data_IF_401024819478
#
_entry.id   IF_401024819478
#
_cell.length_a   1.000
_cell.length_b   1.000
_cell.length_c   1.000
_cell.angle_alpha   90.00
_cell.angle_beta   90.00
_cell.angle_gamma   90.00
#
_symmetry.space_group_name_H-M   'P 1'
#
loop_
_entity.id
_entity.type
_entity.pdbx_description
1 polymer ?
#
# COMPACT_ATOMS: atom_id res chain seq x y z
N UNK A 1 -49.50 -13.34 -34.27
CA UNK A 1 -48.57 -12.93 -33.22
C UNK A 1 -47.42 -12.71 -33.28
N UNK A 2 -47.52 -11.62 -32.10
CA UNK A 2 -46.31 -10.82 -31.23
C UNK A 2 -45.37 -11.68 -30.57
N UNK A 3 -44.06 -12.09 -30.84
CA UNK A 3 -43.26 -12.87 -29.79
C UNK A 3 -43.09 -12.03 -28.84
N UNK A 4 -43.93 -12.13 -27.57
CA UNK A 4 -43.26 -11.47 -26.13
C UNK A 4 -41.62 -11.77 -26.14
N UNK A 5 -40.45 -11.05 -26.04
CA UNK A 5 -39.32 -11.69 -25.64
C UNK A 5 -38.93 -10.75 -24.18
N UNK A 6 -39.58 -12.16 -23.31
CA UNK A 6 -39.24 -11.46 -22.16
C UNK A 6 -37.51 -11.32 -21.67
N UNK A 7 -36.78 -10.06 -21.75
CA UNK A 7 -35.66 -9.90 -21.24
C UNK A 7 -35.18 -9.99 -19.28
N UNK A 8 -34.92 -11.21 -19.21
CA UNK A 8 -34.66 -11.39 -17.99
C UNK A 8 -33.55 -10.38 -17.23
N UNK A 9 -33.71 -9.57 -16.82
CA UNK A 9 -32.38 -8.75 -16.15
C UNK A 9 -32.58 -9.44 -14.60
N UNK A 10 -30.91 -10.23 -15.41
CA UNK A 10 -30.68 -11.01 -14.22
C UNK A 10 -29.61 -9.98 -13.10
N UNK A 11 -30.15 -9.08 -12.51
CA UNK A 11 -29.79 -7.79 -11.40
C UNK A 11 -28.52 -9.18 -9.88
N UNK A 12 -27.50 -8.97 -10.38
CA UNK A 12 -26.39 -9.92 -9.97
C UNK A 12 -26.53 -8.93 -8.52
N UNK A 13 -26.73 -9.81 -7.20
CA UNK A 13 -26.78 -9.20 -5.79
C UNK A 13 -25.48 -9.66 -5.83
N UNK A 14 -24.39 -8.77 -5.77
CA UNK A 14 -23.21 -8.61 -4.98
C UNK A 14 -23.40 -8.91 -3.57
N UNK A 15 -22.80 -9.93 -3.38
CA UNK A 15 -22.81 -10.13 -1.63
C UNK A 15 -21.36 -10.08 -1.33
N UNK A 16 -21.25 -9.06 -0.22
CA UNK A 16 -19.77 -8.94 0.54
C UNK A 16 -19.53 -10.09 1.31
N UNK A 17 -18.71 -10.65 0.79
CA UNK A 17 -18.04 -11.67 1.70
C UNK A 17 -16.99 -11.72 2.71
N UNK A 18 -16.62 -11.93 3.54
CA UNK A 18 -15.57 -12.64 4.59
C UNK A 18 -14.87 -13.11 4.73
N UNK A 19 -13.93 -13.24 4.44
CA UNK A 19 -12.62 -13.79 4.30
C UNK A 19 -11.82 -13.64 5.43
N UNK A 20 -11.61 -14.63 6.49
CA UNK A 20 -10.61 -15.25 7.21
C UNK A 20 -9.57 -15.16 7.58
N UNK A 21 -8.20 -14.56 7.77
CA UNK A 21 -6.97 -15.19 7.41
C UNK A 21 -6.42 -15.13 9.23
N UNK A 22 -5.86 -17.03 9.40
CA UNK A 22 -5.53 -17.18 8.59
C UNK A 22 -6.48 -19.06 8.43
N UNK A 23 -7.78 -18.39 9.18
CA UNK A 23 -8.74 -19.17 8.98
C UNK A 23 -9.51 -20.17 8.08
N UNK A 24 -9.41 -19.21 6.70
CA UNK A 24 -9.81 -19.37 5.12
C UNK A 24 -8.36 -19.42 4.37
N UNK A 25 -7.54 -18.78 4.61
CA UNK A 25 -6.36 -18.55 3.73
C UNK A 25 -5.04 -18.70 4.82
N UNK A 26 -3.92 -19.03 4.49
CA UNK A 26 -2.86 -18.97 5.35
C UNK A 26 -2.10 -17.59 5.94
N UNK A 27 -1.88 -16.96 4.64
CA UNK A 27 -1.78 -15.59 4.65
C UNK A 27 -2.62 -14.21 3.91
N UNK A 28 -1.91 -13.42 4.36
CA UNK A 28 -2.73 -11.98 4.24
C UNK A 28 -3.15 -11.99 2.60
N UNK A 29 -2.08 -11.78 1.65
CA UNK A 29 -2.16 -12.00 0.17
C UNK A 29 -2.64 -13.07 -0.37
N UNK A 30 -3.03 -14.12 0.39
CA UNK A 30 -3.98 -15.08 -0.41
C UNK A 30 -5.46 -15.15 0.03
N UNK A 31 -5.29 -14.43 0.83
CA UNK A 31 -7.26 -13.71 1.67
C UNK A 31 -7.24 -12.50 0.18
N UNK A 32 -6.18 -11.70 0.48
CA UNK A 32 -6.55 -10.41 -0.54
C UNK A 32 -6.84 -10.77 -2.05
N UNK A 33 -6.09 -12.57 -2.42
CA UNK A 33 -6.37 -12.68 -3.71
C UNK A 33 -7.37 -13.43 -4.45
N UNK A 34 -8.05 -13.83 -2.81
CA UNK A 34 -9.46 -14.52 -2.94
C UNK A 34 -10.63 -13.50 -2.74
N UNK A 35 -10.39 -12.20 -2.41
CA UNK A 35 -11.32 -11.83 -2.39
C UNK A 35 -11.72 -10.64 -3.76
N UNK A 36 -12.65 -10.06 -3.91
CA UNK A 36 -13.30 -9.29 -4.72
C UNK A 36 -13.63 -7.71 -4.75
N UNK A 37 -14.14 -7.00 -5.10
CA UNK A 37 -14.14 -5.54 -4.93
C UNK A 37 -15.18 -5.44 -3.61
N UNK A 38 -15.30 -4.68 -2.51
CA UNK A 38 -16.20 -4.67 -1.57
C UNK A 38 -16.31 -5.58 -0.37
N UNK A 39 -15.42 -7.13 -1.30
CA UNK A 39 -15.07 -7.95 0.32
C UNK A 39 -14.47 -7.28 1.32
N UNK A 40 -14.54 -8.42 2.27
CA UNK A 40 -14.24 -8.10 3.99
C UNK A 40 -12.55 -8.74 4.16
N UNK A 41 -11.69 -8.34 4.69
CA UNK A 41 -10.53 -9.87 4.51
C UNK A 41 -10.12 -9.10 6.56
N UNK A 42 -9.86 -10.21 7.55
CA UNK A 42 -9.96 -10.31 8.68
C UNK A 42 -9.01 -10.93 9.10
N UNK A 43 -8.08 -10.25 9.67
CA UNK A 43 -7.19 -10.61 10.28
C UNK A 43 -6.96 -11.41 11.37
N UNK A 44 -6.62 -12.52 12.28
CA UNK A 44 -6.38 -12.29 13.47
C UNK A 44 -5.31 -12.06 13.79
N UNK A 45 -4.80 -12.10 15.19
CA UNK A 45 -3.74 -11.96 15.77
C UNK A 45 -2.47 -12.94 15.52
N UNK A 46 -1.34 -12.28 15.41
CA UNK A 46 -0.10 -13.12 14.60
C UNK A 46 0.55 -11.84 13.85
N UNK A 47 2.22 -12.56 13.91
CA UNK A 47 3.03 -11.72 13.12
C UNK A 47 2.96 -12.03 11.45
N UNK A 48 2.90 -11.49 10.51
CA UNK A 48 2.51 -11.90 9.07
C UNK A 48 3.94 -10.80 8.90
N UNK A 49 5.18 -11.86 8.07
CA UNK A 49 6.06 -11.83 7.44
C UNK A 49 5.87 -11.49 5.92
N UNK A 50 5.28 -10.47 5.83
CA UNK A 50 4.82 -10.50 4.25
C UNK A 50 5.34 -8.99 3.87
N UNK A 51 5.44 -8.94 2.47
CA UNK A 51 5.69 -7.87 1.21
C UNK A 51 3.87 -8.00 0.48
N UNK A 52 2.83 -7.08 1.31
CA UNK A 52 1.33 -7.08 0.75
C UNK A 52 0.97 -6.40 -0.51
N UNK A 53 0.55 -6.74 -1.32
CA UNK A 53 0.15 -5.59 -1.88
C UNK A 53 -1.24 -5.88 -2.29
N UNK A 54 -2.26 -4.71 -2.14
CA UNK A 54 -3.35 -4.45 -2.17
C UNK A 54 -3.68 -3.48 -3.36
N UNK A 55 -4.56 -4.38 -4.49
CA UNK A 55 -4.97 -3.56 -5.78
C UNK A 55 -6.31 -3.77 -5.59
N UNK A 56 -7.15 -3.81 -4.44
CA UNK A 56 -8.70 -3.87 -4.88
C UNK A 56 -9.64 -2.96 -3.41
N UNK A 57 -10.97 -3.07 -4.03
CA UNK A 57 -11.50 -2.14 -2.85
C UNK A 57 -12.31 -2.91 -2.07
N UNK A 58 -11.47 -3.29 -1.15
CA UNK A 58 -11.73 -4.15 -0.10
C UNK A 58 -11.43 -3.38 1.46
N UNK A 59 -12.28 -4.05 2.17
CA UNK A 59 -11.74 -3.58 3.56
C UNK A 59 -10.74 -4.87 4.21
N UNK A 60 -9.62 -4.28 4.40
CA UNK A 60 -8.41 -5.42 5.23
C UNK A 60 -8.40 -4.80 6.50
N UNK A 61 -8.67 -5.62 7.77
CA UNK A 61 -9.17 -5.12 8.95
C UNK A 61 -8.40 -6.24 9.88
N UNK A 62 -7.95 -5.79 10.90
CA UNK A 62 -7.37 -6.89 12.07
C UNK A 62 -8.95 -7.20 13.05
N UNK A 63 -9.21 -8.12 13.87
CA UNK A 63 -10.17 -8.38 14.71
C UNK A 63 -10.47 -7.18 15.50
N UNK A 64 -9.69 -5.93 15.26
CA UNK A 64 -9.84 -5.05 15.82
C UNK A 64 -11.38 -4.10 15.27
N UNK A 65 -11.77 -4.68 13.80
CA UNK A 65 -12.58 -4.15 13.69
C UNK A 65 -14.65 -3.97 14.60
N UNK A 66 -13.96 -5.36 15.18
CA UNK A 66 -15.58 -5.90 16.17
C UNK A 66 -15.26 -5.19 17.44
N UNK A 67 -14.18 -4.46 18.11
CA UNK A 67 -13.68 -3.94 19.15
C UNK A 67 -14.27 -2.27 19.07
N UNK A 68 -15.25 -1.55 20.17
CA UNK A 68 -15.02 -0.18 20.77
C UNK A 68 -14.34 0.55 20.92
N UNK A 69 -13.11 0.66 19.47
CA UNK A 69 -11.99 1.73 18.96
C UNK A 69 -12.60 3.29 19.89
N UNK A 70 -12.42 3.65 21.22
CA UNK A 70 -12.39 5.04 21.84
C UNK A 70 -10.93 5.78 21.95
N UNK A 71 -10.72 6.50 22.90
CA UNK A 71 -9.79 6.98 23.40
C UNK A 71 -8.47 6.18 23.38
N UNK A 72 -8.69 5.54 24.17
CA UNK A 72 -7.50 4.09 24.59
C UNK A 72 -7.32 2.90 23.43
N UNK A 73 -7.73 3.34 22.31
CA UNK A 73 -7.92 2.49 21.31
C UNK A 73 -5.62 1.68 21.00
N UNK A 74 -4.94 2.77 21.07
CA UNK A 74 -3.65 2.33 21.36
C UNK A 74 -3.32 1.15 22.03
N UNK A 75 -3.93 0.99 23.04
CA UNK A 75 -4.42 -0.02 24.11
C UNK A 75 -4.51 -1.64 23.88
N UNK A 76 -5.49 -1.28 22.69
CA UNK A 76 -5.76 -2.79 21.76
C UNK A 76 -5.58 -3.54 21.36
N UNK A 77 -5.51 -5.05 22.02
CA UNK A 77 -4.65 -6.27 21.58
C UNK A 77 -4.64 -6.68 20.39
N UNK A 78 -6.02 -6.25 19.41
CA UNK A 78 -6.46 -7.13 18.14
C UNK A 78 -5.20 -6.15 17.12
N UNK A 79 -4.97 -4.48 17.16
CA UNK A 79 -4.27 -3.56 16.89
C UNK A 79 -2.43 -3.97 17.47
N UNK A 80 -2.48 -4.43 18.43
CA UNK A 80 -0.93 -4.84 18.86
C UNK A 80 -0.73 -5.59 18.36
N UNK A 81 -1.30 -6.82 18.31
CA UNK A 81 -0.82 -8.35 18.40
C UNK A 81 -1.17 -8.41 16.94
N UNK A 82 -1.49 -7.72 16.11
CA UNK A 82 -1.99 -8.26 14.60
C UNK A 82 -0.76 -7.23 13.56
N UNK A 83 0.42 -7.83 13.45
CA UNK A 83 1.28 -7.18 12.65
C UNK A 83 2.00 -7.52 11.42
N UNK A 84 1.62 -7.26 11.02
CA UNK A 84 2.73 -7.20 9.76
C UNK A 84 4.29 -6.46 9.48
N UNK A 85 5.29 -7.38 8.77
CA UNK A 85 6.43 -7.06 8.85
C UNK A 85 6.75 -7.12 7.84
N UNK A 86 7.76 -6.06 7.26
CA UNK A 86 8.40 -6.00 5.99
C UNK A 86 9.18 -6.99 6.09
N UNK A 87 9.82 -7.24 6.58
CA UNK A 87 11.24 -7.91 7.60
C UNK A 87 12.42 -7.38 6.59
N UNK A 88 12.55 -6.11 6.63
CA UNK A 88 13.84 -5.67 6.10
C UNK A 88 13.70 -5.41 4.33
N UNK A 89 12.66 -6.14 3.47
CA UNK A 89 12.18 -6.59 2.25
C UNK A 89 11.47 -5.26 1.53
N UNK A 90 11.77 -4.22 1.88
CA UNK A 90 10.54 -3.19 0.80
C UNK A 90 9.31 -2.79 2.04
N UNK A 91 8.49 -2.51 1.90
CA UNK A 91 7.33 -2.00 2.13
C UNK A 91 6.24 -3.11 2.66
N UNK A 92 6.50 -2.86 4.22
CA UNK A 92 5.17 -3.81 4.51
C UNK A 92 4.21 -3.78 3.75
N UNK A 93 3.35 -2.92 3.29
CA UNK A 93 2.40 -2.86 2.43
C UNK A 93 2.32 -1.76 1.02
N UNK A 94 2.27 -2.36 0.00
CA UNK A 94 1.67 -1.23 -1.45
C UNK A 94 0.55 -1.49 -1.66
N UNK A 95 -0.14 -0.03 -1.77
CA UNK A 95 -1.59 0.00 -2.05
C UNK A 95 -1.33 0.79 -3.38
N UNK A 96 -1.70 -0.09 -4.37
CA UNK A 96 -2.02 0.14 -5.81
C UNK A 96 -2.66 -0.01 -6.78
N UNK A 97 -2.94 0.57 -7.94
CA UNK A 97 -3.90 0.51 -9.19
C UNK A 97 -5.05 1.50 -9.25
N UNK A 98 -5.30 1.74 -10.14
CA UNK A 98 -7.01 2.34 -10.60
C UNK A 98 -7.62 3.03 -9.54
N UNK A 99 -7.29 3.66 -9.04
CA UNK A 99 -7.97 4.85 -7.99
C UNK A 99 -8.84 4.16 -6.86
N UNK A 100 -8.29 3.08 -6.55
CA UNK A 100 -8.77 2.52 -5.41
C UNK A 100 -9.01 2.87 -4.26
N UNK A 101 -10.37 2.92 -3.25
CA UNK A 101 -10.57 3.26 -2.25
C UNK A 101 -10.26 2.40 -0.92
N UNK A 102 -9.49 1.20 -1.12
CA UNK A 102 -9.70 0.62 0.40
C UNK A 102 -9.83 1.08 1.71
N UNK A 103 -9.85 0.19 2.80
CA UNK A 103 -10.02 0.78 4.37
C UNK A 103 -8.65 -0.52 4.79
N UNK A 104 -7.90 0.43 5.54
CA UNK A 104 -6.40 -0.49 6.18
C UNK A 104 -7.20 -0.10 7.92
N UNK A 105 -7.68 -1.37 8.63
CA UNK A 105 -7.82 -0.43 9.74
C UNK A 105 -7.50 -1.88 10.95
N UNK A 106 -6.85 -1.33 11.74
CA UNK A 106 -6.41 -1.94 13.21
C UNK A 106 -4.95 -3.14 12.98
N UNK A 107 -3.70 -2.69 12.06
CA UNK A 107 -2.84 -3.01 12.53
C UNK A 107 -1.81 -2.99 12.89
N UNK A 108 -0.63 -3.23 13.12
CA UNK A 108 0.32 -2.70 13.28
C UNK A 108 1.87 -3.16 12.31
N UNK A 109 2.12 -1.63 11.77
CA UNK A 109 3.16 -1.85 10.43
C UNK A 109 4.62 -1.59 11.17
N UNK A 110 5.30 -2.40 10.72
CA UNK A 110 6.67 -2.71 11.08
C UNK A 110 7.57 -3.36 10.20
N UNK A 111 9.26 -2.59 10.45
CA UNK A 111 10.48 -3.28 9.91
C UNK A 111 9.84 -3.47 8.40
N UNK A 112 9.56 -2.04 8.05
CA UNK A 112 9.00 -1.96 6.90
C UNK A 112 10.30 -1.02 6.12
N UNK A 113 11.72 -1.32 5.16
CA UNK A 113 12.20 -0.66 4.58
C UNK A 113 12.06 0.22 3.13
N UNK A 114 10.70 0.55 3.06
CA UNK A 114 10.49 0.76 1.58
C UNK A 114 10.57 0.26 0.53
N UNK A 115 10.12 0.46 -0.89
CA UNK A 115 10.09 0.28 -2.22
C UNK A 115 10.61 1.20 -2.78
N UNK A 116 11.76 0.58 -3.57
CA UNK A 116 12.02 1.19 -4.94
C UNK A 116 11.40 1.74 -6.05
N UNK A 117 11.55 3.24 -6.47
CA UNK A 117 10.56 3.73 -7.50
C UNK A 117 11.93 4.82 -8.05
N UNK A 118 11.11 5.22 -9.75
CA UNK A 118 12.13 6.11 -10.28
C UNK A 118 10.55 6.93 -10.11
N UNK A 119 11.35 8.00 -9.49
CA UNK A 119 10.57 9.31 -9.84
C UNK A 119 11.06 10.56 -10.58
N UNK A 120 10.64 11.05 -11.86
CA UNK A 120 10.60 11.66 -12.70
C UNK A 120 10.50 13.20 -11.66
N UNK A 121 11.20 13.87 -11.09
CA UNK A 121 11.47 15.09 -10.62
C UNK A 121 12.41 16.27 -11.65
N UNK A 122 11.10 16.84 -12.22
CA UNK A 122 11.67 18.20 -13.04
C UNK A 122 12.52 17.89 -14.11
N UNK A 123 12.13 16.66 -15.05
CA UNK A 123 12.77 15.99 -16.07
C UNK A 123 14.64 14.91 -15.72
N UNK A 124 14.65 14.71 -14.25
CA UNK A 124 15.51 13.93 -13.88
C UNK A 124 15.09 12.92 -13.16
N UNK A 125 15.22 11.09 -13.57
CA UNK A 125 15.13 10.05 -12.81
C UNK A 125 15.56 9.63 -12.07
N UNK A 126 14.95 9.74 -10.74
CA UNK A 126 15.88 9.77 -9.74
C UNK A 126 15.21 8.26 -8.95
N UNK A 127 16.60 7.63 -8.82
CA UNK A 127 15.47 6.27 -7.92
C UNK A 127 15.56 6.44 -6.32
N UNK A 128 14.64 5.92 -5.58
CA UNK A 128 14.35 6.50 -4.48
C UNK A 128 13.65 5.62 -3.85
N UNK A 129 13.86 5.04 -1.97
CA UNK A 129 13.10 4.18 -2.08
C UNK A 129 11.63 4.93 -0.85
N UNK A 130 10.44 4.82 -0.96
CA UNK A 130 9.65 5.31 -0.29
C UNK A 130 8.66 4.46 0.36
N UNK A 131 8.17 4.63 1.52
CA UNK A 131 6.74 3.70 2.06
C UNK A 131 6.89 2.74 3.03
N UNK A 132 8.03 2.79 4.03
CA UNK A 132 8.47 1.76 5.01
C UNK A 132 7.58 0.74 5.16
N UNK A 133 6.56 1.41 5.96
CA UNK A 133 5.43 0.49 6.76
C UNK A 133 4.34 0.88 4.92
N UNK A 134 3.94 1.89 4.66
CA UNK A 134 2.79 1.44 3.27
C UNK A 134 3.17 2.43 2.43
N UNK A 135 3.33 2.23 1.34
CA UNK A 135 3.72 2.71 -0.01
C UNK A 135 2.40 2.57 -0.81
N UNK A 136 1.82 4.44 -0.64
CA UNK A 136 0.64 4.33 -1.77
C UNK A 136 0.83 5.15 -3.40
N UNK A 137 0.01 4.47 -4.05
CA UNK A 137 0.62 4.60 -5.49
C UNK A 137 -1.27 4.69 -5.98
N UNK A 138 -1.56 6.16 -6.34
CA UNK A 138 -2.81 5.87 -7.26
C UNK A 138 -3.79 5.46 -6.60
N UNK A 139 -3.54 5.46 -5.28
CA UNK A 139 -4.77 5.13 -4.57
C UNK A 139 -5.30 5.74 -3.60
N UNK A 140 -6.35 5.68 -3.12
CA UNK A 140 -6.67 6.69 -2.33
C UNK A 140 -7.41 6.08 -0.53
N UNK A 141 -6.76 5.25 0.30
CA UNK A 141 -7.50 4.53 1.15
C UNK A 141 -7.56 5.39 2.21
N UNK A 142 -8.31 4.80 2.86
CA UNK A 142 -9.06 5.04 4.47
C UNK A 142 -8.22 3.93 5.15
N UNK A 143 -6.89 4.45 6.10
CA UNK A 143 -5.90 4.26 6.62
C UNK A 143 -6.09 4.65 8.54
N UNK A 144 -6.86 3.90 9.25
CA UNK A 144 -7.48 4.38 10.53
C UNK A 144 -7.39 3.52 11.73
N UNK A 145 -6.62 3.69 12.53
CA UNK A 145 -6.51 3.16 13.69
C UNK A 145 -5.57 1.68 13.54
N UNK A 146 -4.41 2.38 12.99
CA UNK A 146 -2.92 1.37 12.92
C UNK A 146 -1.75 2.24 13.67
N UNK A 147 -0.98 1.56 13.89
CA UNK A 147 0.32 1.33 14.44
C UNK A 147 2.20 1.41 13.58
N UNK A 148 2.81 2.52 13.33
CA UNK A 148 3.57 2.45 12.25
C UNK A 148 4.80 2.49 13.40
N UNK A 149 5.66 1.11 13.09
CA UNK A 149 6.59 1.14 13.96
C UNK A 149 8.36 0.67 13.67
N UNK A 150 8.96 1.47 13.39
CA UNK A 150 10.35 0.98 13.36
C UNK A 150 10.64 0.89 11.95
N UNK A 151 9.76 1.24 11.08
CA UNK A 151 9.60 1.61 9.34
C UNK A 151 10.56 2.80 9.26
N UNK A 152 10.91 2.65 7.50
CA UNK A 152 12.16 3.39 6.97
C UNK A 152 13.70 2.90 7.49
N UNK A 153 14.41 3.36 6.99
CA UNK A 153 15.58 3.22 6.54
C UNK A 153 16.69 4.20 6.89
N UNK A 154 17.48 4.82 7.74
CA UNK A 154 18.52 5.74 7.54
C UNK A 154 20.14 5.06 7.14
N UNK A 155 20.49 5.42 5.94
CA UNK A 155 21.86 5.08 5.98
C UNK A 155 22.99 5.63 6.87
N UNK A 156 23.56 5.14 8.12
CA UNK A 156 24.46 5.80 8.38
C UNK A 156 25.38 6.41 7.55
N UNK A 157 25.80 7.79 8.03
CA UNK A 157 26.86 8.88 7.32
C UNK A 157 28.25 8.23 7.20
N UNK A 158 28.78 7.87 6.34
CA UNK A 158 30.25 7.23 6.40
C UNK A 158 30.88 5.87 5.12
N UNK A 159 29.86 5.01 4.59
CA UNK A 159 30.04 4.21 3.50
C UNK A 159 30.15 5.29 2.23
N UNK A 160 31.27 5.08 1.07
CA UNK A 160 30.96 5.64 0.09
C UNK A 160 30.65 4.48 -0.91
N UNK A 161 29.14 4.32 -1.16
CA UNK A 161 28.59 3.14 -1.71
C UNK A 161 27.57 4.10 -1.71
N UNK A 162 26.03 3.99 -3.04
CA UNK A 162 25.14 4.63 -3.61
C UNK A 162 24.31 4.24 -1.94
N UNK A 163 24.11 5.28 -1.68
CA UNK A 163 23.00 5.37 -0.14
C UNK A 163 21.43 5.47 -0.99
N UNK A 164 21.50 4.20 -0.47
CA UNK A 164 19.83 3.40 -0.73
C UNK A 164 18.89 3.92 0.75
N UNK A 165 18.90 5.22 1.29
CA UNK A 165 18.15 5.47 2.00
C UNK A 165 16.90 5.55 1.34
N UNK A 166 15.74 5.54 2.80
CA UNK A 166 14.43 5.54 2.23
C UNK A 166 14.30 7.40 2.46
N UNK A 167 13.85 7.35 0.76
CA UNK A 167 14.12 9.03 0.84
C UNK A 167 12.88 10.02 1.40
N UNK A 168 11.56 9.14 1.25
CA UNK A 168 10.16 9.83 1.26
C UNK A 168 9.45 8.72 2.59
N UNK A 169 9.00 9.42 3.62
CA UNK A 169 7.62 9.01 4.02
C UNK A 169 8.50 7.45 4.51
N UNK A 170 8.85 7.44 5.93
CA UNK A 170 9.55 6.03 6.40
C UNK A 170 7.94 5.31 6.60
N UNK A 171 7.49 5.93 7.39
CA UNK A 171 5.92 5.15 7.80
C UNK A 171 5.08 5.12 6.22
N UNK A 172 4.46 6.23 5.79
CA UNK A 172 3.58 5.93 4.45
C UNK A 172 3.77 7.05 3.82
N UNK A 173 4.12 6.72 2.18
CA UNK A 173 4.07 7.80 1.42
C UNK A 173 3.10 7.45 0.34
N UNK A 174 2.55 8.49 -0.20
CA UNK A 174 1.68 8.62 -0.96
C UNK A 174 1.93 9.57 -2.29
N UNK A 175 1.92 9.21 -3.47
CA UNK A 175 2.05 9.25 -4.99
C UNK A 175 0.95 8.96 -5.62
N UNK A 176 0.56 10.30 -5.67
CA UNK A 176 -1.28 10.75 -6.94
C UNK A 176 -0.34 11.23 -8.33
N UNK A 177 0.72 10.87 -9.03
CA UNK A 177 1.17 11.31 -10.10
C UNK A 177 1.49 10.24 -10.92
N UNK A 178 1.58 10.62 -11.88
CA UNK A 178 2.19 9.80 -13.51
C UNK A 178 3.39 9.66 -13.44
N UNK A 179 4.14 10.74 -12.89
CA UNK A 179 5.73 10.83 -12.79
C UNK A 179 6.30 9.68 -11.97
N UNK A 180 5.47 8.33 -11.25
CA UNK A 180 6.60 7.55 -10.70
C UNK A 180 6.00 5.77 -11.04
N UNK A 181 6.92 5.48 -11.11
CA UNK A 181 7.47 4.00 -11.68
C UNK A 181 7.79 3.12 -10.98
N UNK A 182 7.65 2.42 -10.65
CA UNK A 182 7.75 1.17 -9.39
C UNK A 182 8.60 0.19 -10.29
N UNK A 183 10.08 -0.60 -9.52
CA UNK A 183 11.21 -1.02 -9.92
C UNK A 183 10.30 -2.25 -9.03
N UNK A 184 9.57 -3.26 -10.24
CA UNK A 184 9.21 -4.72 -9.18
C UNK A 184 9.97 -5.75 -9.32
N UNK A 185 11.52 -5.65 -10.02
CA UNK A 185 12.63 -6.28 -9.95
C UNK A 185 13.19 -6.25 -8.91
N UNK A 186 13.63 -5.66 -8.20
CA UNK A 186 14.33 -5.01 -6.86
C UNK A 186 13.40 -5.52 -5.37
N UNK A 187 12.39 -6.10 -5.32
CA UNK A 187 11.10 -5.64 -4.46
C UNK A 187 11.14 -7.27 -4.07
N UNK A 188 11.76 -8.12 -5.41
CA UNK A 188 11.24 -9.82 -4.54
C UNK A 188 12.32 -10.60 -4.88
N UNK A 189 13.43 -9.78 -4.93
CA UNK A 189 14.62 -10.82 -4.72
C UNK A 189 15.99 -10.54 -3.46
N UNK A 190 15.44 -11.78 -2.90
CA UNK A 190 16.85 -11.82 -1.86
C UNK A 190 17.83 -12.29 -2.62
N UNK A 191 18.23 -10.55 -2.31
CA UNK A 191 19.82 -11.03 -2.74
C UNK A 191 20.53 -10.52 -3.83
N UNK A 192 19.98 -10.31 -4.88
CA UNK A 192 20.59 -10.37 -6.09
C UNK A 192 20.23 -8.86 -6.42
N UNK A 193 21.08 -7.74 -6.46
CA UNK A 193 20.51 -6.51 -6.91
C UNK A 193 20.85 -6.57 -8.98
N UNK A 194 19.51 -7.06 -9.57
CA UNK A 194 19.59 -6.80 -10.73
C UNK A 194 19.96 -5.26 -11.56
N UNK A 195 21.32 -5.27 -11.64
CA UNK A 195 21.18 -3.57 -12.23
C UNK A 195 20.63 -3.29 -13.07
N UNK A 196 19.41 -2.59 -13.44
CA UNK A 196 19.45 -2.20 -14.71
C UNK A 196 19.77 -0.70 -15.42
N UNK A 197 20.67 -0.99 -16.37
CA UNK A 197 21.49 -0.30 -16.67
C UNK A 197 20.60 0.97 -17.04
N UNK A 198 20.29 2.23 -16.45
CA UNK A 198 19.85 3.66 -16.66
C UNK A 198 20.58 4.54 -17.85
N UNK A 199 21.49 3.91 -18.34
CA UNK A 199 22.38 4.59 -19.39
C UNK A 199 21.35 3.79 -20.87
N UNK A 200 21.03 2.88 -20.79
CA UNK A 200 20.38 2.10 -21.44
C UNK A 200 18.98 2.66 -22.05
N UNK A 201 18.71 3.61 -22.79
CA UNK A 201 17.04 4.16 -23.18
C UNK A 201 16.30 2.90 -23.66
N UNK A 202 16.74 1.81 -24.02
CA UNK A 202 16.09 0.63 -24.95
C UNK A 202 15.06 -0.18 -23.53
N UNK A 203 16.09 -0.43 -22.65
CA UNK A 203 15.97 -1.05 -21.30
C UNK A 203 15.19 -0.50 -20.54
N UNK A 204 15.07 0.83 -20.36
CA UNK A 204 13.73 1.90 -19.44
C UNK A 204 12.70 1.86 -20.51
N UNK A 205 12.61 1.60 -21.56
CA UNK A 205 11.60 2.05 -22.28
C UNK A 205 10.81 0.21 -22.54
N UNK A 206 11.70 -0.79 -22.37
CA UNK A 206 11.00 -2.52 -22.57
C UNK A 206 10.54 -2.63 -21.18
N UNK A 207 11.13 -1.80 -20.35
CA UNK A 207 10.30 -1.86 -19.31
C UNK A 207 9.03 -1.04 -18.60
N UNK A 208 9.17 -0.24 -18.79
CA UNK A 208 8.09 0.36 -19.13
C UNK A 208 6.64 0.06 -19.74
N UNK A 209 7.09 -0.20 -20.97
CA UNK A 209 6.18 -1.11 -21.69
C UNK A 209 5.44 -2.14 -21.09
N UNK A 210 6.61 -3.02 -20.11
CA UNK A 210 6.36 -4.43 -19.16
C UNK A 210 5.38 -3.73 -18.30
N UNK A 211 5.40 -3.23 -17.46
CA UNK A 211 4.74 -2.63 -16.36
C UNK A 211 3.17 -2.09 -16.86
N UNK A 212 3.55 -1.35 -17.87
CA UNK A 212 2.05 -1.03 -18.78
C UNK A 212 1.25 -2.12 -19.05
N UNK A 213 1.64 -3.29 -19.11
CA UNK A 213 0.96 -4.08 -19.94
C UNK A 213 0.56 -5.27 -18.79
N UNK A 214 1.15 -4.79 -17.77
CA UNK A 214 0.66 -5.78 -16.51
C UNK A 214 -0.34 -4.90 -15.01
N UNK A 215 -0.40 -3.69 -15.84
CA UNK A 215 -2.23 -3.14 -15.28
C UNK A 215 -3.20 -3.79 -15.66
N UNK A 216 -3.61 -4.34 -15.08
CA UNK A 216 -5.00 -5.11 -15.24
C UNK A 216 -6.49 -3.98 -15.24
N UNK A 217 -6.16 -2.98 -15.15
CA UNK A 217 -7.11 -1.96 -14.75
C UNK A 217 -7.20 -0.49 -15.23
N UNK A 218 -6.44 -0.51 -16.40
CA UNK A 218 -6.71 1.48 -17.15
C UNK A 218 -7.80 1.70 -16.90
N UNK A 219 -8.82 0.76 -17.27
CA UNK A 219 -10.13 0.46 -17.20
C UNK A 219 -11.14 0.82 -16.10
N UNK A 220 -10.36 1.66 -15.30
CA UNK A 220 -11.21 2.41 -14.33
C UNK A 220 -10.63 4.41 -14.50
N UNK A 221 -10.28 4.68 -14.98
CA UNK A 221 -9.88 5.61 -15.72
C UNK A 221 -11.23 6.67 -15.11
N UNK A 222 -12.34 6.33 -15.06
CA UNK A 222 -13.31 7.34 -14.79
C UNK A 222 -13.88 7.31 -13.31
N UNK A 223 -12.94 6.80 -12.25
CA UNK A 223 -13.37 7.12 -11.10
C UNK A 223 -12.66 8.45 -10.75
N UNK A 224 -13.75 9.37 -10.41
CA UNK A 224 -13.06 10.63 -9.74
C UNK A 224 -12.17 10.34 -8.25
N UNK A 225 -11.06 11.22 -8.51
CA UNK A 225 -10.27 11.37 -7.49
C UNK A 225 -11.12 12.23 -6.00
N UNK A 226 -10.94 11.44 -5.04
CA UNK A 226 -11.17 12.41 -3.98
C UNK A 226 -10.84 13.19 -3.48
N UNK A 227 -11.74 14.30 -2.97
CA UNK A 227 -11.20 15.64 -2.23
C UNK A 227 -10.15 15.63 -1.05
N UNK A 228 -10.55 14.46 -0.48
CA UNK A 228 -10.08 14.45 0.94
C UNK A 228 -9.74 12.75 1.10
N UNK A 229 -8.65 12.34 1.76
CA UNK A 229 -8.55 11.05 2.28
C UNK A 229 -8.03 10.88 3.88
N UNK A 230 -8.43 9.96 4.38
CA UNK A 230 -8.97 9.77 5.49
C UNK A 230 -7.87 8.59 6.53
N UNK A 231 -7.01 9.61 7.38
CA UNK A 231 -5.75 9.18 7.90
C UNK A 231 -5.74 8.85 8.77
N UNK A 232 -6.82 9.03 10.11
CA UNK A 232 -7.20 9.71 11.53
C UNK A 232 -6.88 8.08 12.34
N UNK A 233 -6.49 8.71 13.70
CA UNK A 233 -5.82 7.86 14.80
C UNK A 233 -5.04 6.65 14.79
N UNK A 234 -3.77 7.20 13.68
CA UNK A 234 -2.82 6.79 13.96
C UNK A 234 -1.58 6.76 14.25
N UNK A 235 -0.48 5.97 14.85
CA UNK A 235 0.19 5.81 15.69
C UNK A 235 1.67 5.84 15.07
N UNK A 236 2.26 6.60 15.27
CA UNK A 236 3.91 6.72 14.44
C UNK A 236 4.70 6.45 15.19
N UNK A 237 5.72 5.66 15.53
CA UNK A 237 7.38 5.63 16.22
C UNK A 237 8.17 5.12 15.39
N UNK A 238 9.74 5.86 15.83
CA UNK A 238 10.93 5.25 15.41
C UNK A 238 10.99 4.98 14.18
N UNK A 239 10.29 5.58 13.14
CA UNK A 239 9.99 5.59 11.79
C UNK A 239 11.17 6.70 11.18
N UNK A 240 11.86 6.28 10.09
CA UNK A 240 13.20 7.05 9.26
C UNK A 240 12.83 8.04 7.66
N UNK A 241 13.34 8.47 7.03
CA UNK A 241 13.40 8.58 6.00
C UNK A 241 13.84 10.27 5.85
N UNK A 242 14.64 10.49 4.76
CA UNK A 242 15.34 12.10 4.41
C UNK A 242 13.74 12.90 4.20
N UNK A 243 12.62 12.82 3.77
CA UNK A 243 11.36 13.28 4.29
C UNK A 243 10.30 13.03 4.26
N UNK A 244 9.74 13.46 5.22
CA UNK A 244 8.59 13.10 5.77
C UNK A 244 8.56 11.93 6.81
N UNK A 245 9.48 11.46 8.21
CA UNK A 245 9.75 10.03 8.55
C UNK A 245 8.10 9.35 9.10
N UNK A 246 6.89 10.28 8.77
CA UNK A 246 5.52 9.22 9.22
C UNK A 246 4.92 9.82 8.14
N UNK A 247 4.79 10.75 7.21
CA UNK A 247 4.11 10.87 6.16
C UNK A 247 4.77 11.85 5.21
N UNK A 248 4.51 11.14 4.24
CA UNK A 248 5.06 12.19 2.67
C UNK A 248 3.48 12.02 1.73
N UNK A 249 3.72 13.06 0.85
CA UNK A 249 2.83 12.89 -0.07
C UNK A 249 3.25 13.78 -1.35
N UNK A 250 3.00 13.32 -2.40
CA UNK A 250 3.08 13.87 -4.13
C UNK A 250 1.84 13.47 -4.76
N UNK A 251 1.84 15.01 -5.33
CA UNK A 251 0.81 15.12 -6.50
C UNK A 251 -0.26 14.77 -5.96
N UNK A 252 -0.45 14.55 -4.43
CA UNK A 252 -2.55 14.99 -4.41
C UNK A 252 -3.14 16.23 -4.60
N UNK A 253 -4.22 16.69 -4.85
CA UNK A 253 -4.55 17.72 -5.07
C UNK A 253 -5.39 18.14 -3.68
N UNK A 254 -5.95 17.45 -2.89
CA UNK A 254 -7.01 16.92 -2.34
C UNK A 254 -6.29 17.42 -0.81
N UNK A 255 -6.96 17.20 0.12
CA UNK A 255 -6.66 17.19 1.61
C UNK A 255 -6.46 16.26 2.06
N UNK A 256 -5.70 15.57 3.19
CA UNK A 256 -5.62 14.34 4.10
C UNK A 256 -5.94 14.73 5.70
N UNK A 257 -6.91 14.01 5.95
CA UNK A 257 -6.89 14.18 7.38
C UNK A 257 -6.41 13.34 8.06
N UNK A 258 -5.07 13.87 9.11
CA UNK A 258 -4.26 12.82 9.87
C UNK A 258 -4.42 13.12 11.17
N UNK A 259 -5.97 13.44 11.87
CA UNK A 259 -6.35 14.49 13.09
C UNK A 259 -6.41 13.19 14.04
N UNK A 260 -6.18 13.36 15.49
CA UNK A 260 -5.94 12.41 16.21
C UNK A 260 -4.74 11.76 16.00
N UNK A 261 -3.53 11.77 15.11
CA UNK A 261 -2.84 10.62 15.00
C UNK A 261 -1.46 11.42 16.09
N UNK A 262 -0.40 10.39 16.01
CA UNK A 262 0.31 10.65 17.45
C UNK A 262 1.53 9.92 16.60
#
# INVERSE_FOLDING_TARGET
MRKLIAVLLLSSIYYSDVIHVPGDHATIQEGINASVNFDTVIVAQGTYYENIILGKDIVLASNAIYDELGADWQANENINNTVISGDHNGSAMIIRYGNIEPTVLGFTFQDGIGTSMLVNDCGAITQKRSGGGILIYKAYPTINYNRFINNGFEEEAGGGGTSESVADGGAISHYATDDVEFDEDRNHSSGELTYVDFSDSDAIRDYILQSAIEDPDESNTTRTIPDEINMQNNYFANNSAGDGENYYSHGFEGSIDVSHST
#
